data_IF_980881429812
#
_entry.id   IF_980881429812
#
_cell.length_a   1.000
_cell.length_b   1.000
_cell.length_c   1.000
_cell.angle_alpha   90.00
_cell.angle_beta   90.00
_cell.angle_gamma   90.00
#
_symmetry.space_group_name_H-M   'P 1'
#
loop_
_entity.id
_entity.type
_entity.pdbx_description
1 polymer ?
#
# COMPACT_ATOMS: atom_id res chain seq x y z
N UNK A 1 -27.69 -23.44 -24.59
CA UNK A 1 -27.70 -21.75 -24.45
C UNK A 1 -26.75 -21.56 -23.47
N UNK A 2 -26.50 -20.05 -23.44
CA UNK A 2 -24.94 -19.77 -22.72
C UNK A 2 -25.60 -18.22 -22.60
N UNK A 3 -26.19 -17.73 -21.36
CA UNK A 3 -26.37 -16.38 -21.04
C UNK A 3 -24.90 -15.06 -20.67
N UNK A 4 -25.18 -14.07 -21.46
CA UNK A 4 -24.22 -12.82 -21.19
C UNK A 4 -24.29 -12.34 -19.97
N UNK A 5 -22.83 -12.25 -19.41
CA UNK A 5 -22.97 -11.88 -18.11
C UNK A 5 -22.57 -10.00 -18.22
N UNK A 6 -23.31 -9.37 -19.09
CA UNK A 6 -23.44 -8.00 -19.78
C UNK A 6 -24.80 -7.53 -20.00
N UNK A 7 -25.49 -8.01 -20.70
CA UNK A 7 -26.50 -8.27 -21.35
C UNK A 7 -28.01 -8.72 -21.16
N UNK A 8 -27.46 -10.02 -20.40
CA UNK A 8 -28.75 -10.92 -19.74
C UNK A 8 -29.36 -11.87 -21.21
N UNK A 9 -29.01 -11.52 -22.31
CA UNK A 9 -29.11 -12.36 -23.75
C UNK A 9 -28.83 -13.70 -23.31
N UNK A 10 -29.53 -14.76 -24.08
CA UNK A 10 -29.14 -15.84 -24.45
C UNK A 10 -28.92 -16.59 -25.83
N UNK A 11 -27.93 -17.03 -25.82
CA UNK A 11 -27.03 -17.49 -27.08
C UNK A 11 -27.29 -18.92 -27.09
N UNK A 12 -27.05 -19.19 -28.55
CA UNK A 12 -26.82 -20.91 -29.02
C UNK A 12 -25.15 -20.72 -28.49
N UNK A 13 -24.57 -21.95 -28.40
CA UNK A 13 -23.26 -21.98 -27.89
C UNK A 13 -22.62 -21.69 -29.75
N UNK A 14 -22.99 -22.99 -30.31
CA UNK A 14 -22.54 -22.89 -31.75
C UNK A 14 -22.83 -21.25 -32.56
N UNK A 15 -23.60 -20.65 -32.70
CA UNK A 15 -23.77 -19.32 -32.93
C UNK A 15 -22.74 -18.40 -32.62
N UNK A 16 -22.40 -18.53 -31.20
CA UNK A 16 -21.38 -17.43 -30.83
C UNK A 16 -19.97 -18.47 -30.68
N UNK A 17 -19.69 -19.52 -31.59
CA UNK A 17 -18.80 -20.23 -31.48
C UNK A 17 -18.03 -20.70 -30.56
N UNK A 18 -18.69 -21.32 -29.71
CA UNK A 18 -18.53 -22.08 -27.98
C UNK A 18 -19.04 -23.51 -28.54
N UNK A 19 -18.29 -24.28 -28.26
CA UNK A 19 -18.26 -25.77 -28.18
C UNK A 19 -18.90 -26.05 -26.86
N UNK A 20 -19.94 -27.23 -27.18
CA UNK A 20 -20.26 -27.41 -25.67
C UNK A 20 -19.97 -27.49 -24.45
N UNK A 21 -18.80 -28.36 -24.93
CA UNK A 21 -17.78 -29.23 -23.78
C UNK A 21 -17.02 -27.56 -23.08
N UNK A 22 -16.67 -26.42 -24.33
CA UNK A 22 -15.60 -25.52 -23.39
C UNK A 22 -17.27 -24.47 -23.16
N UNK A 23 -17.86 -24.93 -23.22
CA UNK A 23 -19.22 -23.48 -22.67
C UNK A 23 -19.61 -24.33 -20.94
N UNK A 24 -19.69 -25.16 -20.88
CA UNK A 24 -19.98 -26.39 -19.94
C UNK A 24 -18.90 -26.17 -19.10
N UNK A 25 -18.21 -26.40 -19.27
CA UNK A 25 -16.95 -27.33 -18.29
C UNK A 25 -15.83 -25.94 -17.92
N UNK A 26 -15.43 -24.84 -18.98
CA UNK A 26 -14.36 -23.90 -19.12
C UNK A 26 -14.74 -22.86 -18.99
N UNK A 27 -15.92 -21.98 -19.16
CA UNK A 27 -16.38 -20.82 -18.91
C UNK A 27 -16.79 -20.74 -17.48
N UNK A 28 -15.84 -19.65 -17.38
CA UNK A 28 -16.15 -18.25 -15.60
C UNK A 28 -16.97 -17.30 -15.75
N UNK A 29 -16.72 -16.80 -16.77
CA UNK A 29 -18.13 -15.24 -17.52
C UNK A 29 -17.48 -15.58 -19.08
N UNK A 30 -19.16 -15.25 -19.37
CA UNK A 30 -19.48 -15.07 -20.65
C UNK A 30 -19.67 -13.85 -21.29
N UNK A 31 -19.00 -13.42 -22.32
CA UNK A 31 -19.25 -11.86 -22.80
C UNK A 31 -19.56 -11.77 -24.16
N UNK A 32 -20.71 -11.64 -24.78
CA UNK A 32 -21.26 -11.62 -26.23
C UNK A 32 -20.07 -10.58 -26.90
N UNK A 33 -20.13 -10.98 -28.44
CA UNK A 33 -18.96 -10.42 -29.12
C UNK A 33 -20.13 -9.08 -29.21
N UNK A 34 -21.63 -8.43 -28.88
CA UNK A 34 -21.68 -7.56 -29.10
C UNK A 34 -21.47 -6.34 -27.47
N UNK A 35 -21.14 -6.96 -26.74
CA UNK A 35 -20.70 -6.19 -25.35
C UNK A 35 -19.18 -6.53 -25.29
N UNK A 36 -18.40 -7.01 -25.76
CA UNK A 36 -16.83 -7.39 -26.28
C UNK A 36 -16.29 -5.95 -26.05
N UNK A 37 -15.82 -5.15 -25.66
CA UNK A 37 -15.02 -3.96 -25.73
C UNK A 37 -13.74 -3.92 -26.43
N UNK A 38 -13.09 -3.24 -27.18
CA UNK A 38 -11.75 -2.77 -27.35
C UNK A 38 -10.90 -2.64 -26.57
N UNK A 39 -11.14 -1.90 -25.25
CA UNK A 39 -10.46 -1.56 -24.24
C UNK A 39 -9.78 -3.25 -23.52
N UNK A 40 -10.79 -3.96 -23.89
CA UNK A 40 -10.55 -5.63 -22.91
C UNK A 40 -10.95 -5.62 -21.63
N UNK A 41 -11.64 -4.65 -21.61
CA UNK A 41 -12.30 -4.65 -20.13
C UNK A 41 -13.03 -6.12 -20.11
N UNK A 42 -14.14 -6.11 -20.76
CA UNK A 42 -15.21 -6.97 -20.85
C UNK A 42 -14.90 -7.88 -21.98
N UNK A 43 -14.02 -8.58 -21.32
CA UNK A 43 -14.12 -10.25 -22.17
C UNK A 43 -14.71 -11.09 -21.70
N UNK A 44 -14.78 -12.47 -22.36
CA UNK A 44 -14.74 -13.84 -22.09
C UNK A 44 -14.06 -14.24 -20.73
N UNK A 45 -13.76 -15.16 -20.06
CA UNK A 45 -12.83 -15.46 -18.93
C UNK A 45 -13.42 -16.58 -19.03
N UNK A 46 -12.16 -17.32 -19.33
CA UNK A 46 -11.96 -19.03 -19.33
C UNK A 46 -11.47 -19.58 -18.12
N UNK A 47 -11.51 -20.64 -17.20
CA UNK A 47 -10.83 -21.54 -16.26
C UNK A 47 -9.68 -22.01 -16.82
N UNK A 48 -8.43 -22.13 -15.74
CA UNK A 48 -7.55 -23.01 -16.49
C UNK A 48 -7.79 -24.38 -16.84
N UNK A 49 -7.21 -25.03 -17.76
CA UNK A 49 -7.45 -26.80 -18.18
C UNK A 49 -6.64 -27.16 -17.15
N UNK A 50 -6.40 -28.60 -16.74
CA UNK A 50 -5.95 -29.50 -16.82
C UNK A 50 -4.32 -29.35 -17.17
N UNK A 51 -3.22 -29.29 -16.07
CA UNK A 51 -1.92 -29.61 -17.26
C UNK A 51 -1.36 -30.44 -18.09
N UNK A 52 -2.35 -31.77 -18.03
CA UNK A 52 -1.75 -32.67 -18.87
C UNK A 52 -2.60 -32.58 -20.19
N UNK A 53 -1.48 -32.59 -20.97
CA UNK A 53 -1.52 -32.92 -22.30
C UNK A 53 -2.48 -33.44 -23.18
N UNK A 54 -3.38 -32.90 -23.47
CA UNK A 54 -4.78 -33.34 -24.57
C UNK A 54 -5.85 -33.05 -23.55
N UNK A 55 -5.77 -32.96 -22.18
CA UNK A 55 -7.39 -32.72 -20.87
C UNK A 55 -7.80 -31.58 -21.18
N UNK A 56 -9.14 -31.27 -21.53
CA UNK A 56 -9.39 -29.77 -21.93
C UNK A 56 -10.77 -29.68 -20.34
N UNK A 57 -10.55 -30.71 -18.85
CA UNK A 57 -11.39 -30.12 -18.03
C UNK A 57 -10.54 -29.43 -17.26
N UNK A 58 -11.52 -28.58 -16.43
CA UNK A 58 -10.70 -27.81 -15.55
C UNK A 58 -9.75 -28.00 -14.57
N UNK A 59 -8.74 -27.03 -14.18
CA UNK A 59 -8.00 -27.48 -13.30
C UNK A 59 -8.62 -27.00 -11.51
N UNK A 60 -8.14 -27.99 -11.05
CA UNK A 60 -8.74 -27.87 -9.75
C UNK A 60 -8.44 -26.19 -8.70
N UNK A 61 -7.91 -25.37 -9.38
CA UNK A 61 -7.17 -24.46 -9.02
C UNK A 61 -7.91 -22.79 -8.44
N UNK A 62 -9.64 -22.93 -8.35
CA UNK A 62 -10.37 -22.63 -7.76
C UNK A 62 -11.72 -23.07 -6.81
N UNK A 63 -10.89 -24.01 -6.70
CA UNK A 63 -12.14 -24.51 -5.74
C UNK A 63 -12.03 -24.30 -4.19
N UNK A 64 -11.44 -22.91 -4.03
CA UNK A 64 -10.75 -22.14 -2.87
C UNK A 64 -12.24 -22.16 -1.53
N UNK A 65 -13.33 -22.17 -1.98
CA UNK A 65 -14.46 -21.83 -1.05
C UNK A 65 -14.50 -22.33 -0.31
N UNK A 66 -14.12 -23.87 0.24
CA UNK A 66 -13.93 -24.23 1.55
C UNK A 66 -12.90 -25.22 1.75
N UNK A 67 -11.30 -24.30 2.06
CA UNK A 67 -10.31 -24.25 3.04
C UNK A 67 -10.39 -25.99 3.04
N UNK A 68 -10.12 -26.74 2.29
CA UNK A 68 -9.40 -27.99 1.60
C UNK A 68 -8.17 -28.86 0.88
N UNK A 69 -7.44 -29.29 0.99
CA UNK A 69 -6.62 -30.04 0.37
C UNK A 69 -6.86 -30.67 -1.12
N UNK A 70 -7.55 -30.00 -1.91
CA UNK A 70 -7.87 -30.32 -3.24
C UNK A 70 -7.42 -29.42 -4.29
N UNK A 71 -6.51 -28.04 -3.98
CA UNK A 71 -6.06 -27.82 -4.80
C UNK A 71 -4.91 -28.04 -5.52
N UNK A 72 -5.25 -27.87 -6.74
CA UNK A 72 -4.07 -29.01 -8.22
C UNK A 72 -4.02 -28.21 -9.54
N UNK A 73 -3.61 -28.02 -10.26
CA UNK A 73 -2.96 -28.04 -11.70
C UNK A 73 -3.73 -28.88 -12.41
N UNK A 74 -4.55 -29.86 -11.96
CA UNK A 74 -5.23 -31.31 -12.43
C UNK A 74 -6.63 -30.97 -12.25
N UNK A 75 -7.48 -32.16 -13.14
CA UNK A 75 -8.62 -31.97 -12.94
C UNK A 75 -9.10 -33.14 -11.90
N UNK A 76 -8.43 -34.40 -11.72
CA UNK A 76 -8.00 -35.52 -11.03
C UNK A 76 -6.62 -35.90 -10.69
N UNK A 77 -6.59 -36.84 -9.42
CA UNK A 77 -5.43 -37.15 -9.31
C UNK A 77 -4.71 -38.17 -10.15
N UNK A 78 -5.34 -38.67 -10.54
CA UNK A 78 -5.26 -40.01 -12.19
C UNK A 78 -4.15 -39.04 -13.37
N UNK A 79 -4.78 -37.78 -13.23
CA UNK A 79 -4.18 -37.03 -14.38
C UNK A 79 -2.88 -36.43 -13.88
N UNK A 80 -2.49 -35.92 -12.49
CA UNK A 80 -1.56 -35.41 -12.09
C UNK A 80 -0.33 -37.04 -12.19
N UNK A 81 -0.63 -37.81 -11.63
CA UNK A 81 -0.19 -39.49 -11.82
C UNK A 81 0.62 -39.44 -13.27
N UNK A 82 -0.15 -39.90 -14.07
CA UNK A 82 -0.17 -39.48 -15.68
C UNK A 82 0.81 -38.92 -16.20
N UNK A 83 0.77 -37.45 -15.87
CA UNK A 83 1.75 -36.34 -16.02
C UNK A 83 3.34 -36.86 -15.68
N UNK A 84 3.09 -36.95 -14.21
CA UNK A 84 4.37 -37.09 -13.35
C UNK A 84 5.03 -38.35 -14.31
N UNK A 85 4.40 -39.61 -14.44
CA UNK A 85 4.92 -40.74 -14.99
C UNK A 85 5.35 -40.40 -16.62
N UNK A 86 4.73 -39.13 -17.93
CA UNK A 86 4.91 -38.89 -18.73
C UNK A 86 5.79 -37.90 -18.91
N UNK A 87 6.54 -37.14 -17.85
CA UNK A 87 7.78 -36.36 -17.66
C UNK A 87 9.12 -37.12 -17.12
N UNK A 88 9.20 -38.53 -16.48
CA UNK A 88 9.62 -39.00 -15.82
C UNK A 88 9.92 -40.11 -16.95
N UNK A 89 8.97 -40.40 -17.94
CA UNK A 89 9.88 -41.12 -18.74
C UNK A 89 9.96 -40.46 -20.03
N UNK A 90 10.37 -38.97 -20.11
CA UNK A 90 10.65 -38.39 -20.78
C UNK A 90 12.14 -38.12 -20.98
N UNK A 91 12.45 -38.41 -19.74
CA UNK A 91 13.98 -37.78 -19.00
C UNK A 91 14.90 -39.02 -19.74
N UNK A 92 16.50 -38.89 -20.15
CA UNK A 92 16.96 -39.58 -20.68
C UNK A 92 17.63 -41.31 -19.25
N UNK A 93 17.37 -42.36 -19.82
CA UNK A 93 18.04 -43.26 -19.28
C UNK A 93 19.55 -43.09 -19.13
N UNK A 94 20.07 -43.63 -17.66
CA UNK A 94 21.51 -43.60 -17.69
C UNK A 94 22.28 -44.31 -18.85
N UNK A 95 22.04 -45.16 -19.00
CA UNK A 95 22.65 -46.48 -20.44
C UNK A 95 22.66 -45.78 -21.42
N UNK A 96 21.78 -44.25 -21.94
CA UNK A 96 22.39 -44.09 -23.15
C UNK A 96 23.61 -43.09 -23.66
N UNK A 97 24.77 -43.22 -24.21
CA UNK A 97 26.15 -42.81 -24.61
C UNK A 97 25.84 -40.64 -24.43
N UNK A 98 24.56 -40.66 -24.68
CA UNK A 98 24.20 -38.95 -24.49
C UNK A 98 23.91 -38.51 -22.96
N UNK A 99 23.76 -39.38 -22.21
CA UNK A 99 23.45 -38.67 -20.52
C UNK A 99 25.09 -38.93 -20.05
N UNK A 100 25.78 -38.83 -20.38
CA UNK A 100 26.91 -38.26 -20.13
C UNK A 100 27.17 -36.88 -19.84
N UNK A 101 26.50 -36.17 -20.50
CA UNK A 101 26.22 -35.04 -20.68
C UNK A 101 24.91 -34.25 -20.20
N UNK A 102 24.14 -35.12 -19.85
CA UNK A 102 22.42 -34.57 -19.12
C UNK A 102 22.30 -34.84 -17.86
N UNK A 103 22.26 -33.59 -17.19
CA UNK A 103 22.77 -33.17 -15.99
C UNK A 103 21.41 -33.93 -15.24
N UNK A 104 20.52 -34.37 -15.65
CA UNK A 104 18.81 -34.76 -15.06
C UNK A 104 18.99 -36.18 -16.19
N UNK A 105 19.17 -37.20 -15.13
CA UNK A 105 18.66 -38.18 -15.49
C UNK A 105 17.79 -38.96 -14.82
N UNK A 106 17.14 -40.15 -15.45
CA UNK A 106 15.58 -40.27 -14.90
C UNK A 106 15.82 -41.11 -12.70
N UNK A 107 17.05 -41.47 -13.17
CA UNK A 107 17.80 -42.18 -11.92
C UNK A 107 18.07 -41.09 -10.65
N UNK A 108 18.77 -39.95 -11.50
CA UNK A 108 18.68 -38.78 -10.85
C UNK A 108 17.69 -37.98 -10.26
N UNK A 109 16.79 -37.96 -10.83
CA UNK A 109 15.70 -37.06 -10.89
C UNK A 109 14.27 -37.88 -9.67
N UNK A 110 14.36 -39.44 -10.17
CA UNK A 110 14.01 -40.49 -9.11
C UNK A 110 14.47 -39.94 -7.51
N UNK A 111 15.78 -40.07 -7.54
CA UNK A 111 16.68 -39.72 -6.39
C UNK A 111 15.85 -38.65 -5.61
N UNK A 112 15.97 -37.56 -6.50
CA UNK A 112 15.24 -36.12 -5.93
C UNK A 112 14.08 -36.34 -5.05
N UNK A 113 13.32 -36.75 -5.84
CA UNK A 113 12.03 -37.13 -5.30
C UNK A 113 11.89 -37.98 -4.12
N UNK A 114 12.73 -38.73 -3.70
CA UNK A 114 13.07 -39.74 -2.69
C UNK A 114 13.82 -39.55 -1.63
N UNK A 115 13.92 -38.26 -1.54
CA UNK A 115 15.04 -36.92 -1.10
C UNK A 115 13.90 -36.30 -0.42
N UNK A 116 13.35 -35.75 -1.35
CA UNK A 116 12.19 -34.58 -0.36
C UNK A 116 11.11 -35.28 0.70
N UNK A 117 10.86 -36.80 0.71
CA UNK A 117 10.14 -37.18 1.65
C UNK A 117 10.67 -37.59 2.93
N UNK A 118 11.61 -36.57 3.33
CA UNK A 118 12.44 -36.42 5.09
C UNK A 118 13.45 -37.00 4.64
N UNK A 119 14.29 -35.75 4.86
CA UNK A 119 15.69 -35.98 5.34
C UNK A 119 15.57 -35.95 6.64
N UNK A 120 15.70 -36.71 7.66
CA UNK A 120 15.87 -36.90 9.03
C UNK A 120 16.66 -35.71 9.59
N UNK A 121 15.97 -34.60 10.47
CA UNK A 121 16.63 -33.68 10.92
C UNK A 121 17.49 -34.31 12.08
N UNK A 122 18.77 -33.45 11.54
CA UNK A 122 20.23 -33.62 12.80
C UNK A 122 19.23 -32.74 13.85
N UNK A 123 19.35 -33.76 15.00
CA UNK A 123 18.75 -32.94 16.58
C UNK A 123 18.82 -31.14 16.76
N UNK A 124 17.81 -30.86 15.91
CA UNK A 124 17.63 -29.35 16.61
C UNK A 124 17.46 -28.35 15.05
N UNK A 125 17.83 -28.71 14.04
CA UNK A 125 16.90 -28.40 12.76
C UNK A 125 16.14 -28.96 11.90
N UNK A 126 14.84 -28.09 11.65
CA UNK A 126 13.97 -28.50 10.09
C UNK A 126 14.63 -28.93 9.33
N UNK A 127 14.20 -29.55 8.55
CA UNK A 127 14.53 -30.50 7.47
C UNK A 127 14.60 -29.92 6.19
N UNK A 128 15.56 -30.19 5.51
CA UNK A 128 14.98 -28.96 4.24
C UNK A 128 14.53 -29.88 4.12
N UNK A 129 13.43 -29.02 2.29
CA UNK A 129 12.36 -29.89 1.79
C UNK A 129 13.06 -28.83 0.68
N UNK A 130 12.28 -29.23 -0.77
CA UNK A 130 11.97 -28.35 -1.68
C UNK A 130 11.10 -27.28 -1.64
N UNK A 131 11.39 -25.88 -1.65
CA UNK A 131 10.58 -24.72 -1.73
C UNK A 131 11.42 -24.05 -0.33
N UNK A 132 12.29 -24.41 0.14
CA UNK A 132 12.71 -24.14 1.47
C UNK A 132 14.11 -23.35 0.90
N UNK A 133 13.48 -21.50 0.89
CA UNK A 133 14.93 -20.77 0.27
C UNK A 133 16.49 -21.20 0.95
N UNK A 134 17.18 -21.55 -0.37
CA UNK A 134 18.86 -21.78 0.45
C UNK A 134 18.91 -20.57 1.33
N UNK A 135 19.88 -20.92 2.71
CA UNK A 135 20.70 -19.38 3.77
C UNK A 135 19.50 -18.71 4.01
N UNK A 136 18.07 -19.55 3.87
CA UNK A 136 17.56 -18.33 4.80
C UNK A 136 17.44 -18.26 6.97
N UNK A 137 17.77 -17.36 6.53
CA UNK A 137 18.09 -16.41 8.00
C UNK A 137 16.92 -17.27 9.11
N UNK A 138 17.82 -17.86 10.37
CA UNK A 138 16.53 -18.45 10.96
C UNK A 138 15.79 -17.44 11.35
N UNK A 139 14.59 -18.06 12.34
CA UNK A 139 13.84 -16.83 13.14
C UNK A 139 14.53 -16.70 14.19
N UNK A 140 14.19 -15.54 14.68
CA UNK A 140 15.14 -14.91 15.75
C UNK A 140 16.67 -14.45 15.78
N UNK A 141 16.89 -14.85 14.17
CA UNK A 141 19.02 -14.78 14.58
C UNK A 141 19.32 -13.59 14.86
N UNK A 142 18.62 -12.49 14.66
CA UNK A 142 18.51 -11.01 15.27
C UNK A 142 18.97 -10.86 16.80
N UNK A 143 18.38 -12.10 17.61
CA UNK A 143 18.17 -11.73 19.21
C UNK A 143 19.22 -12.47 19.63
N UNK A 144 19.97 -13.87 18.88
CA UNK A 144 20.83 -14.43 19.30
C UNK A 144 22.31 -14.06 18.90
N UNK A 145 21.81 -13.33 18.11
CA UNK A 145 23.74 -12.94 17.59
C UNK A 145 24.03 -10.98 17.96
N UNK A 146 25.03 -11.54 18.77
CA UNK A 146 25.83 -10.14 18.52
C UNK A 146 25.82 -8.97 17.24
N UNK A 147 24.85 -8.03 17.30
CA UNK A 147 24.99 -7.27 15.86
C UNK A 147 26.39 -6.71 15.77
N UNK A 148 27.25 -6.31 16.42
CA UNK A 148 28.40 -5.78 15.97
C UNK A 148 29.63 -6.43 15.43
N UNK A 149 29.18 -7.91 15.52
CA UNK A 149 29.94 -9.14 14.81
C UNK A 149 29.24 -9.09 13.21
N UNK A 150 27.93 -9.05 12.71
CA UNK A 150 27.59 -9.18 12.05
C UNK A 150 27.56 -8.09 10.63
N UNK A 151 28.08 -6.47 11.21
CA UNK A 151 27.59 -5.39 10.30
C UNK A 151 29.03 -5.23 10.32
N UNK A 152 29.79 -5.10 8.91
CA UNK A 152 30.80 -4.06 8.45
C UNK A 152 30.86 -2.77 9.04
N UNK A 153 32.08 -2.02 9.45
CA UNK A 153 31.52 -0.26 9.54
C UNK A 153 31.00 0.45 8.40
N UNK A 154 31.15 0.01 7.61
CA UNK A 154 30.21 0.75 6.41
C UNK A 154 28.49 0.63 6.66
N UNK A 155 28.60 -0.30 6.89
CA UNK A 155 27.07 -1.25 7.30
C UNK A 155 26.69 -0.70 8.12
N UNK A 156 26.89 -0.34 9.42
CA UNK A 156 27.10 0.02 10.67
C UNK A 156 26.92 2.04 10.70
N UNK A 157 27.43 2.65 9.92
CA UNK A 157 27.29 4.02 9.22
C UNK A 157 26.51 4.34 8.66
N UNK A 158 26.31 3.21 7.39
CA UNK A 158 24.96 3.34 6.86
C UNK A 158 23.78 3.09 7.37
N UNK A 159 23.61 2.27 8.64
CA UNK A 159 22.36 1.96 9.14
C UNK A 159 21.97 3.39 10.11
N UNK A 160 23.02 3.81 10.78
CA UNK A 160 23.11 4.58 11.91
C UNK A 160 22.28 5.97 10.89
N UNK A 161 23.27 6.10 9.48
CA UNK A 161 22.78 7.51 9.24
C UNK A 161 21.50 7.47 8.53
N UNK A 162 20.95 6.42 7.43
CA UNK A 162 19.48 6.26 7.46
C UNK A 162 18.62 6.19 8.31
N UNK A 163 18.82 5.70 9.79
CA UNK A 163 18.27 5.78 10.70
C UNK A 163 17.58 7.40 11.23
N UNK A 164 18.95 8.13 11.05
CA UNK A 164 19.21 9.31 11.44
C UNK A 164 18.06 10.17 10.53
N UNK A 165 18.11 9.84 9.30
CA UNK A 165 17.56 10.21 7.89
C UNK A 165 15.88 10.50 8.71
N UNK A 166 15.71 8.97 8.57
CA UNK A 166 13.96 8.32 8.85
C UNK A 166 13.74 9.49 9.95
N UNK A 167 14.36 9.76 10.99
CA UNK A 167 14.51 10.47 12.34
C UNK A 167 13.60 11.82 12.11
N UNK A 168 14.33 12.05 11.38
CA UNK A 168 14.01 13.71 10.56
C UNK A 168 12.72 13.96 9.69
N UNK A 169 13.07 13.06 9.07
CA UNK A 169 11.39 12.75 7.75
C UNK A 169 10.00 12.23 8.78
N UNK A 170 10.62 11.57 10.20
CA UNK A 170 9.17 11.43 10.58
C UNK A 170 9.01 12.50 11.45
N UNK A 171 9.73 13.42 12.26
CA UNK A 171 9.49 14.92 12.32
C UNK A 171 9.06 16.21 11.09
N UNK A 172 9.14 15.69 9.93
CA UNK A 172 8.68 17.10 8.77
C UNK A 172 6.84 16.62 9.07
N UNK A 173 6.88 15.01 8.95
CA UNK A 173 5.60 14.20 8.87
C UNK A 173 5.02 15.15 9.94
N UNK A 174 5.42 14.97 10.92
CA UNK A 174 4.16 14.96 12.06
C UNK A 174 4.14 17.17 12.01
N UNK A 175 4.80 17.52 11.33
CA UNK A 175 4.39 19.05 11.06
C UNK A 175 3.95 19.68 10.26
N UNK A 176 3.88 18.29 9.11
CA UNK A 176 2.94 18.88 8.06
C UNK A 176 1.33 17.96 8.26
N UNK A 177 1.35 17.14 9.28
CA UNK A 177 0.05 16.49 9.67
C UNK A 177 -0.86 17.77 10.66
N UNK A 178 0.60 18.88 11.49
CA UNK A 178 0.37 19.35 12.17
C UNK A 178 -0.82 21.02 11.55
N UNK A 179 -0.22 20.90 10.63
CA UNK A 179 -0.42 22.24 9.30
C UNK A 179 -1.64 21.75 8.61
N UNK A 180 -1.88 20.65 8.32
CA UNK A 180 -2.86 19.75 8.02
C UNK A 180 -4.58 20.14 9.29
N UNK A 181 -4.04 19.84 10.51
CA UNK A 181 -4.79 20.12 11.59
C UNK A 181 -5.15 21.83 11.47
N UNK A 182 -4.51 22.66 11.53
CA UNK A 182 -4.63 23.94 11.41
C UNK A 182 -5.45 24.27 10.45
N UNK A 183 -5.32 23.79 9.15
CA UNK A 183 -6.10 24.01 7.74
C UNK A 183 -7.85 23.52 8.21
N UNK A 184 -7.63 22.52 8.52
CA UNK A 184 -9.24 22.17 9.20
C UNK A 184 -9.65 22.86 10.33
N UNK A 185 -8.96 23.00 11.65
CA UNK A 185 -9.58 23.88 12.35
C UNK A 185 -10.18 25.49 11.77
N UNK A 186 -9.21 26.16 10.79
CA UNK A 186 -9.67 27.22 10.29
C UNK A 186 -10.98 27.19 9.33
N UNK A 187 -11.25 26.48 8.53
CA UNK A 187 -12.16 25.34 8.00
C UNK A 187 -13.26 25.23 8.73
N UNK A 188 -13.36 24.66 10.33
CA UNK A 188 -14.20 24.29 10.99
C UNK A 188 -15.07 25.91 11.65
N UNK A 189 -13.93 26.63 12.59
CA UNK A 189 -14.25 28.00 12.66
C UNK A 189 -14.73 28.56 11.70
N UNK A 190 -14.75 28.69 10.52
CA UNK A 190 -15.69 29.62 9.40
C UNK A 190 -17.04 28.91 9.32
N UNK A 191 -17.07 27.34 9.51
CA UNK A 191 -18.81 26.57 9.22
C UNK A 191 -19.35 27.21 10.99
N UNK A 192 -18.32 26.96 11.55
CA UNK A 192 -19.38 27.25 12.91
C UNK A 192 -19.69 29.04 12.95
N UNK A 193 -18.87 29.85 12.75
CA UNK A 193 -19.44 31.72 12.46
C UNK A 193 -20.42 31.57 11.93
N UNK A 194 -20.60 30.83 10.47
CA UNK A 194 -21.41 30.54 9.46
C UNK A 194 -23.01 30.00 10.01
N UNK A 195 -22.98 28.98 11.01
CA UNK A 195 -23.90 28.67 11.89
C UNK A 195 -24.63 29.42 12.60
N UNK A 196 -23.79 29.90 13.66
CA UNK A 196 -24.00 30.83 14.72
C UNK A 196 -24.57 32.89 14.16
N UNK A 197 -24.31 32.76 12.86
CA UNK A 197 -24.99 33.59 12.19
C UNK A 197 -24.00 35.14 12.12
N UNK A 198 -22.70 35.07 12.76
CA UNK A 198 -21.76 35.63 12.99
C UNK A 198 -21.30 36.42 11.65
N UNK A 199 -21.08 35.40 10.55
CA UNK A 199 -20.66 35.71 8.98
C UNK A 199 -21.61 35.16 8.20
N UNK A 200 -21.93 35.76 6.61
CA UNK A 200 -22.59 35.14 6.08
C UNK A 200 -22.26 33.87 5.15
N UNK A 201 -22.57 33.12 4.39
CA UNK A 201 -22.36 31.78 3.96
C UNK A 201 -21.52 32.17 2.93
N UNK A 202 -21.20 33.07 2.34
CA UNK A 202 -19.94 33.61 1.08
C UNK A 202 -18.76 33.92 1.38
N UNK A 203 -18.72 34.12 2.80
CA UNK A 203 -17.20 34.15 3.51
C UNK A 203 -16.22 33.88 3.28
N UNK A 204 -15.03 34.41 3.26
CA UNK A 204 -13.47 33.82 2.99
C UNK A 204 -13.17 32.77 3.81
N UNK A 205 -13.18 32.74 5.37
CA UNK A 205 -12.30 32.28 6.20
C UNK A 205 -11.38 31.83 6.57
N UNK A 206 -10.76 32.41 5.62
CA UNK A 206 -9.09 32.51 5.55
C UNK A 206 -8.43 32.95 7.10
N UNK A 207 -7.48 32.33 7.71
CA UNK A 207 -7.13 32.25 9.05
C UNK A 207 -5.82 32.89 8.69
N UNK A 208 -5.08 34.24 9.61
CA UNK A 208 -3.65 34.63 8.56
C UNK A 208 -2.79 33.74 9.44
N UNK A 209 -3.30 33.02 10.49
CA UNK A 209 -2.16 31.74 10.43
C UNK A 209 -1.64 30.83 10.06
N UNK A 210 -3.01 30.86 8.70
CA UNK A 210 -2.27 30.13 7.63
C UNK A 210 -1.42 30.47 6.76
N UNK A 211 -0.51 31.24 6.63
CA UNK A 211 0.33 32.04 6.23
C UNK A 211 2.00 31.17 6.49
N UNK A 212 1.59 30.57 7.52
CA UNK A 212 2.55 29.96 8.38
C UNK A 212 2.84 28.63 7.53
N UNK A 213 1.80 27.84 6.77
CA UNK A 213 1.63 27.00 6.15
C UNK A 213 2.50 26.50 4.81
N UNK A 214 3.38 25.53 5.01
CA UNK A 214 4.60 25.98 3.95
C UNK A 214 5.36 26.47 3.78
N UNK A 215 6.01 26.96 5.09
CA UNK A 215 6.78 26.96 5.84
C UNK A 215 7.90 26.33 7.00
N UNK A 216 8.11 25.43 6.69
CA UNK A 216 8.44 24.28 8.31
C UNK A 216 9.28 25.08 8.94
N UNK A 217 9.71 26.23 9.15
CA UNK A 217 10.89 26.33 9.77
C UNK A 217 10.15 27.49 10.81
N UNK A 218 9.04 27.86 9.99
CA UNK A 218 8.75 29.05 10.89
C UNK A 218 7.75 28.89 11.66
N UNK A 219 7.09 27.49 10.96
CA UNK A 219 5.39 26.70 11.41
C UNK A 219 6.13 26.22 12.49
N UNK A 220 7.07 25.51 12.64
CA UNK A 220 7.98 25.07 13.92
C UNK A 220 8.03 25.59 14.78
N UNK A 221 8.37 27.04 14.94
CA UNK A 221 8.26 28.08 16.29
C UNK A 221 7.14 28.37 16.26
N UNK A 222 6.48 28.62 15.23
CA UNK A 222 4.98 28.73 15.78
C UNK A 222 4.22 27.64 16.27
N UNK A 223 4.55 26.48 16.05
CA UNK A 223 3.72 25.26 16.82
C UNK A 223 4.44 24.99 18.38
N UNK A 224 5.86 25.63 18.96
CA UNK A 224 6.25 26.26 19.79
C UNK A 224 5.77 26.70 20.87
N UNK A 225 5.23 28.03 19.75
CA UNK A 225 4.90 28.91 20.76
C UNK A 225 3.49 29.06 21.51
N UNK A 226 3.41 29.79 23.02
CA UNK A 226 2.32 29.45 23.86
C UNK A 226 0.87 29.46 23.03
N UNK A 227 0.74 30.15 21.84
CA UNK A 227 -0.59 30.37 21.25
C UNK A 227 -0.55 29.06 20.28
N UNK A 228 0.84 28.85 19.95
CA UNK A 228 0.74 27.09 18.84
C UNK A 228 0.57 26.00 19.80
N UNK A 229 0.69 25.88 21.00
CA UNK A 229 0.61 25.30 22.18
C UNK A 229 -0.99 25.23 22.72
N UNK A 230 -1.12 26.08 23.12
CA UNK A 230 -2.97 26.14 22.96
C UNK A 230 -4.23 25.75 22.56
N UNK A 231 -3.29 26.03 21.34
CA UNK A 231 -4.31 25.43 19.88
C UNK A 231 -4.25 24.09 19.57
N UNK A 232 -3.15 23.24 19.56
CA UNK A 232 -3.10 21.65 19.79
C UNK A 232 -3.43 21.19 20.74
N UNK A 233 -3.24 21.49 21.57
CA UNK A 233 -3.73 20.79 23.04
C UNK A 233 -5.39 21.35 23.02
N UNK A 234 -5.82 22.23 23.13
CA UNK A 234 -6.93 22.59 23.13
C UNK A 234 -8.13 22.06 21.77
N UNK A 235 -7.37 21.80 20.57
CA UNK A 235 -8.09 21.75 19.57
C UNK A 235 -9.03 22.89 19.09
N UNK A 236 -8.39 23.74 18.87
CA UNK A 236 -9.45 24.93 18.84
C UNK A 236 -8.42 26.17 18.29
N UNK A 237 -8.67 27.08 17.71
CA UNK A 237 -8.70 29.00 17.18
C UNK A 237 -9.18 29.69 17.68
N UNK A 238 -10.09 29.54 18.78
CA UNK A 238 -10.72 30.53 19.57
C UNK A 238 -10.82 30.24 20.89
N UNK A 239 -9.97 29.41 21.29
CA UNK A 239 -9.69 29.07 22.75
C UNK A 239 -9.10 29.92 23.43
N UNK A 240 -9.26 31.28 24.61
CA UNK A 240 -8.59 31.84 25.47
C UNK A 240 -6.93 31.87 25.48
N UNK A 241 -6.29 32.64 25.43
CA UNK A 241 -4.71 32.36 26.15
C UNK A 241 -3.88 31.97 24.58
N UNK A 242 -4.32 32.15 23.48
CA UNK A 242 -3.96 32.30 22.12
C UNK A 242 -3.09 34.09 22.00
N UNK A 243 -3.86 34.79 22.34
CA UNK A 243 -3.70 36.35 21.29
C UNK A 243 -3.06 37.46 22.81
N UNK A 244 -1.97 37.87 22.37
CA UNK A 244 -1.60 38.90 23.92
C UNK A 244 -2.79 40.17 23.58
N UNK A 245 -2.85 40.52 25.04
CA UNK A 245 -3.87 41.48 25.05
C UNK A 245 -3.63 42.90 24.43
N UNK A 246 -2.59 43.42 23.82
CA UNK A 246 -2.15 43.85 22.95
C UNK A 246 -2.59 43.82 21.48
N UNK A 247 -2.20 42.08 20.70
CA UNK A 247 -2.65 41.62 19.76
C UNK A 247 -4.37 42.19 19.89
N UNK A 248 -5.30 41.42 20.84
CA UNK A 248 -6.72 41.62 21.09
C UNK A 248 -7.31 43.16 20.58
N UNK A 249 -6.40 43.90 21.60
CA UNK A 249 -6.89 45.11 21.36
C UNK A 249 -6.47 45.94 20.19
N UNK A 250 -5.43 45.62 19.72
CA UNK A 250 -5.09 46.08 18.12
C UNK A 250 -6.13 45.72 16.79
N UNK A 251 -6.84 44.10 17.02
CA UNK A 251 -7.95 43.72 16.12
C UNK A 251 -9.18 44.10 16.30
N UNK A 252 -8.92 44.56 17.84
CA UNK A 252 -10.48 45.38 17.79
C UNK A 252 -10.89 46.85 17.64
N UNK A 253 -9.74 47.97 17.59
CA UNK A 253 -9.54 48.83 16.90
C UNK A 253 -9.08 48.78 15.39
N UNK A 254 -9.01 47.46 15.08
CA UNK A 254 -9.00 47.47 13.06
C UNK A 254 -10.50 47.19 13.20
N UNK A 255 -11.16 46.52 13.68
CA UNK A 255 -12.10 46.09 13.21
C UNK A 255 -13.49 47.15 13.56
N UNK A 256 -13.42 48.14 14.23
CA UNK A 256 -13.93 49.51 14.58
C UNK A 256 -13.58 50.36 13.66
N UNK A 257 -12.43 50.52 12.93
CA UNK A 257 -11.66 51.58 11.85
C UNK A 257 -12.09 51.18 10.60
N UNK A 258 -12.27 49.52 9.90
CA UNK A 258 -12.56 49.38 8.69
C UNK A 258 -14.27 49.15 8.56
N UNK A 259 -15.25 48.81 9.75
CA UNK A 259 -16.20 48.13 9.49
C UNK A 259 -17.26 48.77 10.44
N UNK A 260 -17.05 49.27 11.77
CA UNK A 260 -17.67 49.63 12.58
C UNK A 260 -17.99 48.36 13.73
N UNK A 261 -18.29 47.30 13.05
CA UNK A 261 -18.72 45.76 13.76
C UNK A 261 -17.76 45.43 15.00
N UNK A 262 -18.20 44.68 15.90
CA UNK A 262 -18.42 44.36 17.07
C UNK A 262 -17.36 43.13 16.94
N UNK A 263 -16.22 43.46 17.30
CA UNK A 263 -15.13 42.28 17.23
C UNK A 263 -15.57 41.26 18.06
N UNK A 264 -15.18 40.07 17.75
CA UNK A 264 -15.65 38.50 18.18
C UNK A 264 -14.43 38.09 18.57
N UNK A 265 -13.84 37.32 19.70
CA UNK A 265 -13.12 36.23 19.53
C UNK A 265 -13.16 34.96 18.33
N UNK A 266 -14.60 34.40 18.10
CA UNK A 266 -14.89 33.54 17.24
C UNK A 266 -14.41 33.84 15.73
N UNK A 267 -14.18 35.32 15.28
CA UNK A 267 -13.48 35.82 14.09
C UNK A 267 -12.42 36.62 14.24
N UNK A 268 -11.49 35.94 14.81
CA UNK A 268 -10.53 36.59 15.53
C UNK A 268 -9.36 36.53 14.16
N UNK A 269 -9.07 37.18 13.47
CA UNK A 269 -7.77 37.38 12.24
C UNK A 269 -8.93 36.37 11.15
N UNK A 270 -9.63 35.82 11.06
CA UNK A 270 -10.65 35.47 9.94
C UNK A 270 -10.77 36.84 8.97
N UNK A 271 -10.50 36.38 7.86
CA UNK A 271 -11.01 36.96 6.44
C UNK A 271 -12.16 37.24 6.26
N UNK A 272 -12.90 38.05 6.39
CA UNK A 272 -14.40 38.17 6.50
C UNK A 272 -15.37 38.42 5.03
N UNK A 273 -13.99 38.79 3.85
CA UNK A 273 -14.27 39.35 2.67
C UNK A 273 -15.08 38.29 1.86
N UNK A 274 -16.57 38.67 1.45
CA UNK A 274 -16.71 38.03 0.46
C UNK A 274 -16.43 37.31 -0.68
N UNK A 275 -16.28 36.54 -1.45
CA UNK A 275 -15.86 36.16 -2.66
C UNK A 275 -13.87 36.24 -2.72
N UNK A 276 -13.47 36.37 -1.81
CA UNK A 276 -11.80 36.84 -1.60
C UNK A 276 -11.50 35.71 -2.82
N UNK A 277 -10.44 37.26 -3.48
CA UNK A 277 -9.74 36.39 -4.34
C UNK A 277 -8.45 36.02 -4.17
N UNK A 278 -7.87 37.15 -3.40
CA UNK A 278 -6.48 36.70 -2.97
C UNK A 278 -6.38 35.20 -2.44
N UNK A 279 -7.40 34.70 -1.35
CA UNK A 279 -7.39 33.85 -0.63
C UNK A 279 -8.42 32.47 -1.71
N UNK A 280 -8.72 32.60 -2.61
CA UNK A 280 -9.69 31.81 -3.88
C UNK A 280 -9.57 30.56 -3.25
N UNK A 281 -10.28 29.39 -3.16
CA UNK A 281 -10.08 28.09 -2.92
C UNK A 281 -8.89 27.87 -1.86
N UNK A 282 -8.44 28.78 -0.80
CA UNK A 282 -7.15 28.27 0.28
C UNK A 282 -7.36 27.05 0.71
N UNK A 283 -8.61 26.55 1.26
CA UNK A 283 -8.58 24.81 1.98
C UNK A 283 -8.31 24.21 1.05
N UNK A 284 -8.71 23.83 0.21
CA UNK A 284 -8.07 22.63 -1.36
C UNK A 284 -7.16 22.90 -1.43
N UNK A 285 -6.50 23.94 -1.89
CA UNK A 285 -5.18 24.01 -2.45
C UNK A 285 -4.05 23.80 -1.32
N UNK A 286 -4.21 24.67 0.01
CA UNK A 286 -3.45 23.85 0.76
C UNK A 286 -3.28 22.54 1.33
N UNK A 287 -4.65 22.04 1.19
CA UNK A 287 -4.92 20.66 2.19
C UNK A 287 -4.65 19.82 0.89
N UNK A 288 -4.71 19.82 -0.43
CA UNK A 288 -4.05 18.94 -1.57
C UNK A 288 -2.63 18.86 -1.23
N UNK A 289 -1.90 20.01 -0.97
CA UNK A 289 -0.55 20.70 -1.19
C UNK A 289 0.34 19.40 0.29
N UNK A 290 -0.33 19.83 1.63
CA UNK A 290 0.27 19.37 2.63
C UNK A 290 -0.51 17.52 2.70
N UNK A 291 -1.30 17.44 2.12
CA UNK A 291 -1.66 15.77 1.99
C UNK A 291 -0.65 15.26 0.97
N UNK A 292 -0.06 15.71 -0.09
CA UNK A 292 0.80 15.46 -1.25
C UNK A 292 2.14 15.14 -0.16
N UNK A 293 2.50 16.50 0.25
CA UNK A 293 4.00 16.23 1.20
C UNK A 293 3.95 15.37 2.47
N UNK A 294 3.11 14.84 3.12
CA UNK A 294 2.97 14.05 3.80
C UNK A 294 3.29 12.29 3.19
N UNK A 295 2.29 12.29 1.96
CA UNK A 295 2.68 11.09 1.07
C UNK A 295 4.43 10.67 0.81
N UNK A 296 4.32 12.09 0.10
CA UNK A 296 6.17 12.09 -0.68
C UNK A 296 7.12 11.92 0.44
N UNK A 297 7.13 12.37 1.95
CA UNK A 297 7.71 11.83 3.11
C UNK A 297 7.79 10.81 3.53
N UNK A 298 6.72 10.19 3.61
CA UNK A 298 6.11 8.83 3.93
C UNK A 298 6.27 7.92 2.83
N UNK A 299 7.14 8.09 1.97
CA UNK A 299 7.97 7.29 0.33
C UNK A 299 9.05 7.28 0.88
N UNK A 300 9.38 8.74 1.23
CA UNK A 300 11.11 8.75 1.32
C UNK A 300 11.42 7.69 2.55
N UNK A 301 10.90 7.88 3.52
CA UNK A 301 11.23 7.03 4.72
C UNK A 301 10.80 5.68 4.70
N UNK A 302 10.06 5.03 3.71
CA UNK A 302 9.53 3.78 3.35
C UNK A 302 10.98 3.50 2.88
N UNK A 303 11.33 4.35 1.32
CA UNK A 303 12.61 3.22 1.22
C UNK A 303 14.26 3.43 1.77
N UNK A 304 14.14 4.68 2.75
CA UNK A 304 14.97 4.41 3.74
C UNK A 304 14.99 3.07 4.73
N UNK A 305 13.62 2.66 4.40
CA UNK A 305 13.39 1.18 6.07
C UNK A 305 13.50 0.14 4.36
N UNK A 306 13.28 0.57 3.79
CA UNK A 306 13.71 -0.78 2.83
C UNK A 306 14.85 -1.23 2.06
N UNK A 307 15.44 -0.31 2.48
CA UNK A 307 16.96 0.02 1.86
C UNK A 307 17.98 -0.49 2.92
N UNK A 308 17.58 -0.17 4.36
CA UNK A 308 18.21 -1.15 5.95
C UNK A 308 17.92 -2.24 6.00
N UNK A 309 16.19 -2.53 5.44
CA UNK A 309 16.19 -3.85 5.62
C UNK A 309 16.72 -4.50 4.60
N UNK A 310 17.25 -4.90 3.46
CA UNK A 310 18.11 -5.43 2.39
C UNK A 310 19.62 -5.58 3.14
N UNK A 311 20.19 -4.24 3.32
CA UNK A 311 21.43 -4.43 4.59
C UNK A 311 21.35 -5.22 5.48
N UNK A 312 20.30 -5.01 6.01
CA UNK A 312 20.28 -6.49 7.24
C UNK A 312 20.47 -7.79 6.93
N UNK A 313 19.25 -8.07 5.90
CA UNK A 313 19.36 -9.26 5.21
C UNK A 313 20.41 -9.54 4.17
N UNK A 314 21.04 -8.95 3.66
CA UNK A 314 22.60 -9.55 3.01
C UNK A 314 23.57 -9.55 4.35
N UNK A 315 24.08 -8.57 5.43
CA UNK A 315 24.63 -9.27 6.74
C UNK A 315 24.03 -10.16 7.21
N UNK A 316 23.19 -10.54 7.77
CA UNK A 316 22.46 -11.77 8.27
C UNK A 316 23.26 -13.06 6.72
N UNK A 317 22.87 -13.31 6.06
CA UNK A 317 22.60 -13.74 5.17
C UNK A 317 24.42 -14.38 4.83
N UNK A 318 25.49 -13.61 4.89
CA UNK A 318 27.00 -13.51 5.10
C UNK A 318 27.46 -14.22 6.08
N UNK A 319 26.76 -14.22 7.34
CA UNK A 319 27.18 -14.42 8.51
C UNK A 319 26.54 -16.22 9.17
N UNK A 320 25.74 -16.80 8.07
CA UNK A 320 25.11 -18.67 7.75
C UNK A 320 26.24 -18.76 6.93
#
# INVERSE_FOLDING_TARGET
MISCDMCDDWFHGECVNIDKTIGEALIQRYVCPGCTDRQGINVTRYKKTCSLEGCWRPARIYDDIRGDADYSVFCSDKHAEDWWEQLVRSLPENRSLRAKEADLTREKFMGLLNVSTVQKSVKGEEPWHLGKKPFAVPNGFWSHVDQTLVFTPEEQSFLAASAADRYALAEEIVLNKKMQQLLDLANERRKAAITEGLVEKDVCGYDTRLDLVGCPEEFGVFVKSAQGEAIYKNNSLTTGGGWTEEQVQAMKAAAEAEDGREWTMATAGMCDRRRCKPHASWYNIFTKSTRHLIKELARQAKEKLDAETRVREAAATRTI
#
